data_IF_109622192242
#
_entry.id   IF_109622192242
#
_cell.length_a   1.000
_cell.length_b   1.000
_cell.length_c   1.000
_cell.angle_alpha   90.00
_cell.angle_beta   90.00
_cell.angle_gamma   90.00
#
_symmetry.space_group_name_H-M   'P 1'
#
loop_
_entity.id
_entity.type
_entity.pdbx_description
1 polymer ?
#
# COMPACT_ATOMS: atom_id res chain seq x y z
N UNK A 1 12.28 6.93 -2.29
CA UNK A 1 11.17 6.52 -2.20
C UNK A 1 10.63 5.61 -2.31
N UNK A 2 10.30 4.53 -3.24
CA UNK A 2 10.03 3.66 -3.81
C UNK A 2 10.84 2.42 -2.87
N UNK A 3 11.87 2.14 -2.96
CA UNK A 3 12.73 1.27 -2.06
C UNK A 3 12.44 1.03 -0.24
N UNK A 4 11.60 2.56 0.26
CA UNK A 4 11.33 2.53 1.62
C UNK A 4 9.54 2.84 1.68
N UNK A 5 9.32 2.19 0.63
CA UNK A 5 7.59 2.18 0.60
C UNK A 5 6.80 3.66 0.66
N UNK A 6 6.09 3.79 -0.39
CA UNK A 6 5.35 5.18 0.21
C UNK A 6 4.37 5.21 1.38
N UNK A 7 4.68 5.58 2.36
CA UNK A 7 4.57 5.96 3.86
C UNK A 7 2.76 6.60 3.76
N UNK A 8 2.28 6.25 4.49
CA UNK A 8 0.67 6.17 4.51
C UNK A 8 0.37 8.06 5.74
N UNK A 9 0.49 9.54 5.03
CA UNK A 9 0.92 10.61 5.70
C UNK A 9 0.06 10.03 7.32
N UNK A 10 -1.32 9.64 7.33
CA UNK A 10 -1.70 9.24 9.00
C UNK A 10 -1.44 7.48 9.85
N UNK A 11 -0.25 7.28 9.23
CA UNK A 11 0.61 5.90 9.56
C UNK A 11 0.60 6.25 10.90
N UNK A 12 0.59 7.41 11.85
CA UNK A 12 0.40 7.59 13.27
C UNK A 12 -0.63 7.83 13.90
N UNK A 13 -1.81 7.82 13.14
CA UNK A 13 -2.88 7.96 13.40
C UNK A 13 -2.95 7.65 15.26
N UNK A 14 -3.95 8.16 16.22
CA UNK A 14 -4.04 7.76 16.86
C UNK A 14 -5.18 8.40 18.29
N UNK A 15 -6.07 7.26 18.61
CA UNK A 15 -7.24 8.34 19.36
C UNK A 15 -7.38 7.84 20.89
N UNK A 16 -5.70 7.23 21.88
CA UNK A 16 -5.87 7.36 23.18
C UNK A 16 -6.04 6.46 23.68
N UNK A 17 -6.62 5.35 22.71
CA UNK A 17 -7.36 4.21 22.61
C UNK A 17 -6.58 2.67 22.48
N UNK A 18 -6.46 3.19 21.58
CA UNK A 18 -6.21 1.32 20.03
C UNK A 18 -4.62 2.35 19.85
N UNK A 19 -3.70 1.40 20.06
CA UNK A 19 -2.67 2.04 19.86
C UNK A 19 -2.26 1.56 18.35
N UNK A 20 -3.24 0.32 17.53
CA UNK A 20 -2.69 0.11 16.14
C UNK A 20 -4.18 0.72 15.49
N UNK A 21 -4.72 1.83 15.80
CA UNK A 21 -5.53 2.16 14.93
C UNK A 21 -5.36 2.51 13.57
N UNK A 22 -4.14 2.84 13.45
CA UNK A 22 -3.96 3.01 11.19
C UNK A 22 -4.13 1.60 10.88
N UNK A 23 -3.84 0.38 11.73
CA UNK A 23 -3.81 -1.04 11.13
C UNK A 23 -5.11 -1.17 10.92
N UNK A 24 -5.55 -0.80 12.04
CA UNK A 24 -7.09 -1.33 12.06
C UNK A 24 -8.31 -0.63 11.11
N UNK A 25 -8.05 0.83 11.22
CA UNK A 25 -8.50 1.50 9.82
C UNK A 25 -8.32 0.95 8.39
N UNK A 26 -6.93 0.84 8.33
CA UNK A 26 -6.19 0.23 6.84
C UNK A 26 -7.03 -1.29 6.60
N UNK A 27 -7.41 -1.83 7.73
CA UNK A 27 -7.74 -3.45 7.60
C UNK A 27 -9.41 -3.38 6.58
N UNK A 28 -10.30 -2.26 7.20
CA UNK A 28 -11.54 -1.92 7.19
C UNK A 28 -11.68 -1.68 5.57
N UNK A 29 -10.49 -0.19 5.83
CA UNK A 29 -10.54 0.29 4.05
C UNK A 29 -10.55 -0.51 2.71
N UNK A 30 -9.78 -1.71 3.61
CA UNK A 30 -9.35 -2.30 2.32
C UNK A 30 -10.46 -3.61 2.11
N UNK A 31 -11.35 -4.25 2.96
CA UNK A 31 -12.39 -4.36 3.19
C UNK A 31 -13.45 -4.29 2.40
N UNK A 32 -13.57 -3.22 2.54
CA UNK A 32 -14.76 -2.02 1.74
C UNK A 32 -14.32 -2.11 0.98
N UNK A 33 -13.04 -1.95 0.15
CA UNK A 33 -12.92 -1.87 -1.67
C UNK A 33 -12.43 -0.33 -1.58
N UNK A 34 -11.90 0.61 -0.05
CA UNK A 34 -12.31 2.02 -0.38
C UNK A 34 -10.31 2.13 -0.96
N UNK A 35 -9.59 1.32 0.05
CA UNK A 35 -8.36 1.24 -0.64
C UNK A 35 -7.68 0.49 -0.25
N UNK A 36 -6.60 -0.05 -1.41
CA UNK A 36 -6.36 -1.38 -1.32
C UNK A 36 -4.97 -1.23 -1.56
N UNK A 37 -3.70 -1.93 -1.29
CA UNK A 37 -2.52 -2.28 -1.77
C UNK A 37 -2.00 -2.14 -3.15
N UNK A 38 -3.04 -2.84 -3.72
CA UNK A 38 -3.99 -2.73 -5.61
C UNK A 38 -3.01 -1.53 -5.54
N UNK A 39 -3.95 -0.30 -4.96
CA UNK A 39 -4.01 0.76 -5.71
C UNK A 39 -2.74 1.64 -6.08
N UNK A 40 -1.90 1.22 -4.78
CA UNK A 40 -0.23 1.58 -4.36
C UNK A 40 0.13 1.12 -5.82
N UNK A 41 0.62 -0.14 -6.22
CA UNK A 41 1.02 -0.49 -7.34
C UNK A 41 0.36 -0.08 -8.88
N UNK A 42 -1.18 -0.05 -8.86
CA UNK A 42 -1.38 0.87 -10.18
C UNK A 42 -1.01 1.95 -10.12
N UNK A 43 -0.72 3.64 -9.19
CA UNK A 43 -0.40 4.38 -8.83
C UNK A 43 1.11 4.60 -9.37
N UNK A 44 1.79 3.80 -9.00
CA UNK A 44 2.92 3.65 -9.81
C UNK A 44 3.75 3.08 -10.92
N UNK A 45 2.43 1.92 -11.49
CA UNK A 45 2.17 1.78 -12.88
C UNK A 45 1.88 3.28 -13.67
N UNK A 46 1.26 3.58 -13.39
CA UNK A 46 0.65 4.82 -13.95
C UNK A 46 1.96 5.94 -14.12
N UNK A 47 2.30 6.20 -13.17
CA UNK A 47 3.44 7.24 -12.81
C UNK A 47 4.36 6.74 -13.83
N UNK A 48 5.54 5.45 -13.87
CA UNK A 48 5.84 4.83 -14.78
C UNK A 48 5.59 5.20 -16.49
N UNK A 49 4.63 4.99 -16.80
CA UNK A 49 3.94 5.16 -17.91
C UNK A 49 3.89 6.64 -17.97
N UNK A 50 3.24 7.70 -17.25
CA UNK A 50 3.13 9.06 -17.70
C UNK A 50 4.47 10.07 -17.91
N UNK A 51 5.91 9.21 -16.94
CA UNK A 51 6.85 10.23 -17.16
C UNK A 51 7.72 9.06 -17.77
N UNK A 52 7.19 8.47 -18.69
CA UNK A 52 7.88 7.52 -19.85
C UNK A 52 9.14 6.79 -18.87
N UNK A 53 9.41 6.34 -17.87
CA UNK A 53 10.90 5.97 -17.58
C UNK A 53 11.15 5.11 -18.14
N UNK A 54 10.34 4.14 -18.56
CA UNK A 54 11.23 2.79 -19.73
C UNK A 54 11.83 3.33 -20.59
N UNK A 55 11.41 4.69 -21.31
CA UNK A 55 12.02 5.36 -22.20
C UNK A 55 13.67 6.28 -21.89
N UNK A 56 13.80 6.45 -20.76
CA UNK A 56 14.75 7.48 -20.76
C UNK A 56 15.80 6.98 -20.95
N UNK A 57 16.71 7.76 -21.68
CA UNK A 57 18.00 7.48 -22.24
C UNK A 57 19.10 8.58 -21.50
N UNK A 58 20.11 8.33 -21.78
CA UNK A 58 21.59 9.18 -20.94
C UNK A 58 21.49 8.98 -19.67
N UNK A 59 21.48 8.00 -18.74
CA UNK A 59 21.53 7.72 -17.69
C UNK A 59 22.35 7.17 -17.43
N UNK A 60 23.33 7.28 -16.19
CA UNK A 60 24.24 6.76 -15.66
C UNK A 60 24.18 5.06 -15.40
N UNK A 61 24.95 4.17 -14.65
CA UNK A 61 24.57 2.51 -14.59
C UNK A 61 23.92 2.92 -13.37
N UNK A 62 23.96 4.06 -12.19
CA UNK A 62 23.17 3.95 -10.92
C UNK A 62 21.63 4.13 -10.85
N UNK A 63 21.57 5.15 -12.50
CA UNK A 63 20.33 6.03 -13.14
C UNK A 63 19.76 4.81 -13.81
N UNK A 64 20.09 3.66 -14.10
CA UNK A 64 20.08 2.74 -15.04
C UNK A 64 19.27 1.33 -14.00
N UNK A 65 20.14 1.30 -12.73
CA UNK A 65 19.84 0.04 -12.01
C UNK A 65 18.41 1.07 -11.13
N UNK A 66 18.21 2.15 -11.41
CA UNK A 66 16.98 2.63 -10.63
C UNK A 66 16.06 2.75 -11.45
N UNK A 67 15.70 2.81 -12.73
CA UNK A 67 15.00 2.54 -13.86
C UNK A 67 14.26 0.87 -13.71
N UNK A 68 15.23 0.23 -13.76
CA UNK A 68 14.99 -1.23 -13.77
C UNK A 68 14.35 -1.56 -12.42
N UNK A 69 14.73 -1.20 -11.56
CA UNK A 69 14.17 -0.85 -10.24
C UNK A 69 12.57 -0.75 -10.15
N UNK A 70 12.49 0.64 -10.36
CA UNK A 70 11.12 1.30 -10.17
C UNK A 70 10.07 0.64 -11.69
N UNK A 71 10.29 0.47 -13.25
CA UNK A 71 9.55 -0.60 -13.80
C UNK A 71 9.19 -1.71 -13.53
N UNK A 72 10.25 -2.59 -12.93
CA UNK A 72 9.90 -3.91 -12.31
C UNK A 72 9.12 -3.73 -11.07
N UNK A 73 8.66 -2.62 -10.08
CA UNK A 73 8.12 -2.85 -9.21
C UNK A 73 6.72 -3.10 -8.98
N UNK A 74 5.50 -2.50 -10.14
CA UNK A 74 4.34 -2.98 -9.98
C UNK A 74 3.90 -4.05 -10.32
N UNK A 75 4.44 -5.47 -11.19
CA UNK A 75 4.10 -6.39 -11.39
C UNK A 75 4.99 -6.91 -10.18
N UNK A 76 5.68 -7.01 -9.56
CA UNK A 76 5.85 -7.19 -8.17
C UNK A 76 5.21 -7.04 -7.03
N UNK A 77 5.07 -5.90 -6.84
CA UNK A 77 3.55 -5.07 -6.08
C UNK A 77 2.49 -6.00 -5.94
N UNK A 78 1.73 -5.95 -7.42
CA UNK A 78 0.58 -7.09 -7.70
C UNK A 78 0.77 -8.95 -6.66
N UNK A 79 2.11 -9.29 -7.08
CA UNK A 79 1.61 -10.50 -6.48
C UNK A 79 2.30 -10.36 -4.97
N UNK A 80 3.29 -9.64 -4.07
CA UNK A 80 3.06 -9.26 -2.96
C UNK A 80 1.34 -9.27 -2.34
N UNK A 81 0.95 -8.35 -2.89
CA UNK A 81 -0.50 -7.71 -2.51
C UNK A 81 -1.71 -9.01 -2.56
N UNK A 82 -1.55 -9.92 -3.84
CA UNK A 82 -2.35 -10.98 -3.86
C UNK A 82 -2.05 -11.95 -2.38
N UNK A 83 -0.78 -12.55 -2.13
CA UNK A 83 -0.72 -13.19 -1.36
C UNK A 83 -1.34 -12.58 0.45
N UNK A 84 -0.78 -11.15 0.23
CA UNK A 84 -1.58 -10.15 2.06
C UNK A 84 -2.96 -10.87 1.67
N UNK A 85 -3.82 -10.60 0.45
CA UNK A 85 -5.17 -11.38 0.51
C UNK A 85 -5.87 -12.73 0.88
N UNK A 86 -4.85 -13.31 0.16
CA UNK A 86 -5.22 -14.27 0.33
C UNK A 86 -4.60 -14.71 2.22
N UNK A 87 -3.91 -14.37 2.86
CA UNK A 87 -3.73 -14.21 4.23
C UNK A 87 -4.92 -13.50 5.42
N UNK A 88 -4.99 -13.02 4.34
CA UNK A 88 -6.14 -11.79 5.19
C UNK A 88 -7.34 -12.78 5.25
N UNK A 89 -7.97 -13.16 3.91
CA UNK A 89 -9.52 -14.06 4.13
C UNK A 89 -9.01 -15.33 4.97
N UNK A 90 -7.81 -15.57 5.18
CA UNK A 90 -7.40 -16.41 6.50
C UNK A 90 -7.72 -16.48 7.24
N UNK A 91 -7.59 -15.37 7.90
CA UNK A 91 -7.75 -14.47 9.49
C UNK A 91 -9.24 -14.60 9.68
N UNK A 92 -9.93 -15.21 10.50
CA UNK A 92 -11.25 -14.88 10.68
C UNK A 92 -11.24 -13.54 11.24
N UNK A 93 -11.83 -12.80 10.64
CA UNK A 93 -12.32 -10.92 11.02
C UNK A 93 -12.64 -10.97 12.54
N UNK A 94 -12.13 -11.41 13.03
CA UNK A 94 -12.48 -10.28 14.67
C UNK A 94 -12.09 -9.45 14.56
N UNK A 95 -14.19 -8.57 14.65
CA UNK A 95 -14.38 -7.29 14.62
C UNK A 95 -13.47 -6.12 15.53
N UNK A 96 -13.21 -5.05 15.75
CA UNK A 96 -12.53 -3.91 16.11
C UNK A 96 -13.30 -3.54 16.34
N UNK A 97 -13.22 -2.60 17.51
CA UNK A 97 -13.96 -1.13 18.17
C UNK A 97 -13.67 -0.25 17.98
N UNK A 98 -14.30 1.05 17.17
CA UNK A 98 -13.33 2.11 16.79
C UNK A 98 -14.53 2.90 17.81
N UNK A 99 -13.34 4.06 18.30
CA UNK A 99 -13.78 4.96 19.38
C UNK A 99 -14.59 5.93 18.57
N UNK A 100 -14.45 6.50 17.34
CA UNK A 100 -15.22 7.16 16.12
C UNK A 100 -16.68 6.83 15.96
N UNK A 101 -17.00 5.54 16.30
CA UNK A 101 -18.15 5.52 16.50
C UNK A 101 -18.95 4.98 17.51
N UNK A 102 -17.97 5.33 18.65
CA UNK A 102 -19.07 5.16 20.17
C UNK A 102 -18.93 3.32 20.24
N UNK A 103 -17.66 3.72 20.04
CA UNK A 103 -17.21 1.79 20.66
C UNK A 103 -17.45 0.43 19.86
N UNK A 104 -18.66 0.76 18.55
CA UNK A 104 -19.58 -0.23 18.15
C UNK A 104 -17.77 -1.00 16.96
N UNK A 105 -18.54 -1.99 17.05
CA UNK A 105 -17.26 -3.14 16.21
C UNK A 105 -17.56 -3.19 14.95
N UNK A 106 -16.68 -3.49 14.16
CA UNK A 106 -16.36 -3.52 12.42
C UNK A 106 -15.69 -4.58 12.19
#
# INVERSE_FOLDING_TARGET
MMKKMVTMPAHLMADGVDPMLFQHFSAVARRIGVYATSDCADTVEFLVGRWRLEKLEGLDVKGRKAQDFVCGLSPRARKLQERADERARRLQHRGVKFSWIFNKEL
#
